data_IF_767749264754
#
_entry.id   IF_767749264754
#
_cell.length_a   1.000
_cell.length_b   1.000
_cell.length_c   1.000
_cell.angle_alpha   90.00
_cell.angle_beta   90.00
_cell.angle_gamma   90.00
#
_symmetry.space_group_name_H-M   'P 1'
#
loop_
_entity.id
_entity.type
_entity.pdbx_description
1 polymer ?
#
# COMPACT_ATOMS: atom_id res chain seq x y z
N UNK A 1 30.41 34.61 -49.89
CA UNK A 1 30.37 34.67 -48.40
C UNK A 1 28.86 34.31 -48.09
N UNK A 2 28.73 33.35 -48.27
CA UNK A 2 27.25 32.80 -47.74
C UNK A 2 27.16 31.73 -46.80
N UNK A 3 26.40 32.44 -45.91
CA UNK A 3 26.52 31.75 -44.81
C UNK A 3 25.29 30.12 -44.86
N UNK A 4 25.37 29.33 -44.05
CA UNK A 4 24.27 28.06 -44.22
C UNK A 4 23.60 28.49 -43.63
N UNK A 5 22.02 28.59 -43.33
CA UNK A 5 21.01 28.39 -42.59
C UNK A 5 21.34 26.89 -41.54
N UNK A 6 21.21 27.21 -39.89
CA UNK A 6 21.21 26.23 -39.02
C UNK A 6 19.74 26.28 -39.01
N UNK A 7 19.66 24.62 -39.69
CA UNK A 7 18.19 24.01 -39.82
C UNK A 7 17.78 23.53 -37.85
N UNK A 8 16.95 24.25 -37.31
CA UNK A 8 16.41 23.69 -35.54
C UNK A 8 15.94 22.21 -35.73
N UNK A 9 16.79 21.23 -34.82
CA UNK A 9 15.80 20.08 -35.15
C UNK A 9 15.28 19.90 -33.52
N UNK A 10 14.44 20.89 -33.08
CA UNK A 10 13.25 20.77 -32.29
C UNK A 10 12.01 20.98 -32.20
N UNK A 11 11.88 20.03 -33.43
CA UNK A 11 10.59 19.40 -33.37
C UNK A 11 9.83 18.51 -32.36
N UNK A 12 9.71 18.55 -31.46
CA UNK A 12 9.01 18.34 -30.24
C UNK A 12 8.39 16.83 -30.42
N UNK A 13 9.02 15.48 -30.89
CA UNK A 13 8.18 14.40 -30.89
C UNK A 13 6.81 14.33 -29.92
N UNK A 14 5.82 15.10 -29.80
CA UNK A 14 4.73 15.07 -29.75
C UNK A 14 4.09 13.41 -29.43
N UNK A 15 4.40 12.58 -28.87
CA UNK A 15 4.57 11.31 -28.99
C UNK A 15 2.96 11.18 -28.59
N UNK A 16 2.04 11.05 -29.51
CA UNK A 16 0.80 10.59 -30.02
C UNK A 16 0.43 9.61 -28.49
N UNK A 17 0.08 10.41 -27.56
CA UNK A 17 -1.21 9.28 -25.96
C UNK A 17 -1.73 9.00 -26.69
N UNK A 18 -1.61 7.68 -27.08
CA UNK A 18 -2.99 6.57 -27.22
C UNK A 18 -3.97 6.73 -25.64
N UNK A 19 -4.97 6.61 -26.10
CA UNK A 19 -6.12 6.51 -25.42
C UNK A 19 -6.27 5.32 -24.14
N UNK A 20 -5.88 4.30 -25.47
CA UNK A 20 -5.15 3.25 -24.67
C UNK A 20 -4.42 3.31 -23.15
N UNK A 21 -3.26 4.07 -23.56
CA UNK A 21 -2.01 4.25 -22.45
C UNK A 21 -2.54 5.37 -21.32
N UNK A 22 -3.62 6.03 -22.00
CA UNK A 22 -3.99 7.22 -20.66
C UNK A 22 -4.80 6.35 -19.79
N UNK A 23 -5.54 6.08 -20.35
CA UNK A 23 -6.93 5.03 -19.30
C UNK A 23 -5.96 3.94 -18.56
N UNK A 24 -5.08 3.20 -19.09
CA UNK A 24 -4.05 1.91 -18.54
C UNK A 24 -3.72 2.99 -17.62
N UNK A 25 -2.90 4.11 -17.90
CA UNK A 25 -2.34 4.65 -16.41
C UNK A 25 -2.73 5.30 -15.50
N UNK A 26 -3.89 6.23 -15.92
CA UNK A 26 -4.73 6.03 -14.95
C UNK A 26 -5.79 5.15 -13.66
N UNK A 27 -5.67 4.02 -14.16
CA UNK A 27 -6.22 3.26 -13.64
C UNK A 27 -5.08 2.43 -12.68
N UNK A 28 -3.71 2.59 -13.36
CA UNK A 28 -2.65 1.63 -12.15
C UNK A 28 -2.24 2.65 -11.47
N UNK A 29 -2.23 3.75 -11.68
CA UNK A 29 -1.55 4.80 -10.95
C UNK A 29 -1.94 4.48 -9.20
N UNK A 30 -3.15 4.89 -9.12
CA UNK A 30 -3.77 4.36 -7.89
C UNK A 30 -2.97 3.06 -7.65
N UNK A 31 -3.13 2.31 -8.27
CA UNK A 31 -2.68 0.56 -7.70
C UNK A 31 -1.21 0.60 -7.36
N UNK A 32 -0.33 1.27 -8.15
CA UNK A 32 0.92 1.61 -7.84
C UNK A 32 1.10 2.34 -6.54
N UNK A 33 0.30 3.36 -5.89
CA UNK A 33 0.38 4.21 -4.46
C UNK A 33 -0.40 3.01 -3.48
N UNK A 34 -1.24 2.55 -3.96
CA UNK A 34 -1.80 1.60 -2.94
C UNK A 34 -1.01 0.69 -2.48
N UNK A 35 -0.16 0.01 -3.27
CA UNK A 35 0.55 -1.58 -2.96
C UNK A 35 1.88 -1.38 -2.07
N UNK A 36 2.56 -0.13 -2.12
CA UNK A 36 3.22 0.27 -0.68
C UNK A 36 2.85 0.85 -0.19
N UNK A 37 2.00 1.54 0.27
CA UNK A 37 0.89 1.96 1.15
C UNK A 37 0.67 0.86 2.04
N UNK A 38 -0.06 -0.34 1.66
CA UNK A 38 -0.21 -1.17 2.35
C UNK A 38 0.47 -2.38 2.78
N UNK A 39 1.94 -2.35 2.35
CA UNK A 39 3.25 -2.79 2.81
C UNK A 39 2.91 -2.23 4.21
N UNK A 40 2.99 -0.69 3.92
CA UNK A 40 4.02 0.30 5.10
C UNK A 40 3.07 -0.06 6.20
N UNK A 41 1.77 -0.26 6.20
CA UNK A 41 0.83 -0.31 6.93
C UNK A 41 0.66 -1.43 7.04
N UNK A 42 0.78 -2.39 6.87
CA UNK A 42 0.84 -3.93 7.06
C UNK A 42 1.95 -4.46 8.40
N UNK A 43 2.99 -3.90 7.60
CA UNK A 43 4.17 -4.04 8.69
C UNK A 43 4.17 -3.31 10.59
N UNK A 44 3.66 -2.04 10.14
CA UNK A 44 3.24 -1.40 11.46
C UNK A 44 1.99 -1.82 11.93
N UNK A 45 1.18 -2.41 11.54
CA UNK A 45 -0.12 -3.11 12.28
C UNK A 45 0.30 -4.48 12.77
N UNK A 46 0.96 -5.35 12.08
CA UNK A 46 1.76 -6.54 12.57
C UNK A 46 2.88 -6.62 13.76
N UNK A 47 3.45 -5.39 13.57
CA UNK A 47 4.48 -5.34 15.02
C UNK A 47 3.52 -4.83 16.13
N UNK A 48 2.30 -4.13 15.83
CA UNK A 48 1.79 -3.62 16.90
C UNK A 48 0.59 -4.91 17.27
N UNK A 49 0.26 -5.46 16.24
CA UNK A 49 -0.66 -6.66 17.24
C UNK A 49 0.28 -7.68 17.79
N UNK A 50 1.69 -8.19 17.48
CA UNK A 50 2.22 -9.19 17.72
C UNK A 50 3.09 -8.83 18.76
N UNK A 51 3.08 -7.94 19.37
CA UNK A 51 3.23 -6.89 20.57
C UNK A 51 2.52 -7.13 21.83
N UNK A 52 1.25 -6.92 21.72
CA UNK A 52 0.26 -6.89 22.65
C UNK A 52 -0.19 -7.92 23.43
N UNK A 53 0.26 -9.30 23.12
CA UNK A 53 -0.73 -10.29 23.76
C UNK A 53 0.91 -10.59 25.19
N UNK A 54 2.75 -10.55 24.44
CA UNK A 54 3.67 -10.78 25.00
C UNK A 54 3.93 -9.57 25.91
N UNK A 55 3.50 -8.38 25.68
CA UNK A 55 3.50 -7.52 26.67
C UNK A 55 2.55 -7.72 27.64
N UNK A 56 1.39 -8.16 27.38
CA UNK A 56 0.48 -8.40 28.53
C UNK A 56 0.92 -10.00 29.48
N UNK A 57 1.23 -10.75 28.95
CA UNK A 57 2.20 -11.81 29.25
C UNK A 57 3.33 -11.20 30.46
N UNK A 58 4.16 -10.58 29.75
CA UNK A 58 5.41 -9.33 31.05
C UNK A 58 4.70 -8.99 32.17
N UNK A 59 3.55 -7.77 31.58
CA UNK A 59 2.66 -7.60 32.99
C UNK A 59 2.18 -8.70 33.57
N UNK A 60 1.57 -10.07 33.61
CA UNK A 60 1.45 -11.20 34.82
C UNK A 60 2.65 -11.13 35.25
N UNK A 61 3.64 -11.58 34.85
CA UNK A 61 4.85 -11.86 34.79
C UNK A 61 4.96 -11.26 35.99
N UNK A 62 5.34 -10.19 35.82
CA UNK A 62 5.90 -9.28 36.52
C UNK A 62 5.15 -9.07 37.90
N UNK A 63 3.37 -8.45 37.88
CA UNK A 63 2.67 -9.15 39.26
C UNK A 63 2.68 -10.25 39.73
N UNK A 64 2.89 -11.57 39.03
CA UNK A 64 3.38 -12.44 39.86
C UNK A 64 4.18 -12.48 41.01
N UNK A 65 5.51 -12.15 40.54
CA UNK A 65 6.35 -12.08 41.14
C UNK A 65 6.63 -11.24 42.35
N UNK A 66 5.54 -9.81 42.33
CA UNK A 66 5.18 -8.69 42.77
C UNK A 66 4.98 -9.17 44.27
N UNK A 67 3.79 -9.80 43.77
CA UNK A 67 2.60 -10.73 44.70
C UNK A 67 3.82 -11.64 45.63
N UNK A 68 4.26 -12.37 45.58
CA UNK A 68 5.35 -13.35 46.04
C UNK A 68 6.28 -12.33 46.94
N UNK A 69 7.04 -11.16 46.72
CA UNK A 69 7.66 -10.50 47.74
C UNK A 69 7.10 -9.62 49.13
N UNK A 70 7.49 -10.15 49.92
CA UNK A 70 6.53 -9.59 51.44
C UNK A 70 8.25 -8.84 51.72
N UNK A 71 7.63 -7.57 52.32
CA UNK A 71 8.22 -6.74 53.21
C UNK A 71 7.85 -7.23 54.74
N UNK A 72 9.34 -7.99 55.45
CA UNK A 72 8.88 -8.55 56.98
C UNK A 72 10.02 -7.28 57.62
N UNK A 73 9.21 -6.75 58.15
CA UNK A 73 10.26 -5.88 59.06
C UNK A 73 11.26 -4.95 58.19
N UNK A 74 10.86 -4.70 57.29
CA UNK A 74 11.63 -3.80 56.13
C UNK A 74 12.49 -4.20 55.96
N UNK A 75 12.55 -5.44 55.48
CA UNK A 75 13.35 -6.56 54.75
C UNK A 75 12.74 -7.62 53.65
N UNK A 76 13.40 -7.58 52.71
CA UNK A 76 12.11 -7.96 51.62
C UNK A 76 12.57 -9.54 51.36
N UNK A 77 11.53 -10.43 51.69
CA UNK A 77 11.74 -11.63 51.75
C UNK A 77 10.79 -12.24 50.62
N UNK A 78 11.94 -13.00 49.47
CA UNK A 78 10.89 -13.57 48.13
C UNK A 78 10.97 -14.83 48.58
N UNK A 79 9.40 -15.26 48.60
CA UNK A 79 9.45 -17.21 48.28
C UNK A 79 8.63 -17.09 47.01
N UNK A 80 10.02 -17.11 46.45
CA UNK A 80 9.41 -17.95 45.09
C UNK A 80 9.78 -19.90 44.91
N UNK A 81 8.98 -20.18 44.68
CA UNK A 81 8.96 -21.82 44.50
C UNK A 81 9.47 -22.38 43.76
N UNK A 82 10.26 -23.45 43.61
CA UNK A 82 11.30 -24.06 42.55
C UNK A 82 10.47 -24.07 41.17
N UNK A 83 9.44 -24.78 41.43
CA UNK A 83 8.23 -24.73 40.71
C UNK A 83 8.01 -23.55 39.91
N UNK A 84 7.81 -22.53 40.06
CA UNK A 84 7.28 -21.34 39.95
C UNK A 84 8.32 -20.75 39.01
N UNK A 85 10.11 -20.76 39.83
CA UNK A 85 11.10 -20.02 38.79
C UNK A 85 11.38 -21.50 37.52
N UNK A 86 10.75 -22.24 37.60
CA UNK A 86 10.81 -23.59 36.58
C UNK A 86 9.64 -22.87 35.55
N UNK A 87 8.69 -23.09 35.75
CA UNK A 87 7.37 -22.32 34.60
C UNK A 87 7.74 -20.98 34.34
N UNK A 88 8.59 -20.55 34.72
CA UNK A 88 9.17 -18.80 34.34
C UNK A 88 9.66 -19.05 33.01
N UNK A 89 10.79 -20.26 32.88
CA UNK A 89 12.02 -21.26 31.97
C UNK A 89 11.63 -22.03 31.47
N UNK A 90 10.09 -22.17 31.55
CA UNK A 90 9.70 -23.42 30.56
C UNK A 90 9.55 -23.43 29.39
N UNK A 91 9.94 -21.97 29.04
CA UNK A 91 9.69 -21.43 27.31
C UNK A 91 10.86 -21.99 26.20
N UNK A 92 10.52 -22.96 25.21
CA UNK A 92 11.91 -23.35 24.69
C UNK A 92 12.48 -22.77 23.44
N UNK A 93 11.58 -21.26 23.40
CA UNK A 93 11.83 -20.56 22.05
C UNK A 93 12.46 -19.22 22.67
N UNK A 94 11.75 -18.75 23.79
CA UNK A 94 12.05 -17.37 24.32
C UNK A 94 12.51 -17.47 25.48
N UNK A 95 13.67 -16.77 25.90
CA UNK A 95 14.39 -16.92 27.28
C UNK A 95 13.89 -16.06 28.10
N UNK A 96 13.29 -16.26 29.37
CA UNK A 96 13.04 -15.15 30.15
C UNK A 96 13.74 -15.20 31.50
N UNK A 97 13.82 -13.85 31.63
CA UNK A 97 14.59 -13.37 32.29
C UNK A 97 14.23 -12.37 33.59
N UNK A 98 14.98 -12.89 35.11
CA UNK A 98 13.82 -12.02 35.84
C UNK A 98 14.98 -11.71 37.08
N UNK A 99 14.95 -10.43 37.57
CA UNK A 99 15.86 -10.38 38.60
C UNK A 99 14.90 -8.92 39.60
N UNK A 100 14.95 -9.13 41.20
CA UNK A 100 14.74 -8.57 42.13
C UNK A 100 16.14 -7.61 42.88
N UNK A 101 15.95 -6.78 42.38
CA UNK A 101 16.91 -5.36 43.18
C UNK A 101 16.63 -4.27 44.36
N UNK A 102 17.12 -4.00 45.03
CA UNK A 102 17.26 -3.00 46.19
C UNK A 102 17.69 -1.85 45.36
N UNK A 103 17.29 -0.80 45.71
CA UNK A 103 18.12 0.71 45.34
C UNK A 103 19.28 1.15 45.33
N UNK A 104 19.92 0.28 45.73
CA UNK A 104 21.12 0.80 45.90
C UNK A 104 21.63 -0.77 45.16
N UNK A 105 21.02 -1.30 44.49
CA UNK A 105 21.28 -2.26 43.26
C UNK A 105 22.03 -3.84 43.54
N UNK A 106 21.46 -4.28 44.76
CA UNK A 106 21.99 -5.19 45.35
C UNK A 106 20.57 -6.31 44.93
N UNK A 107 21.22 -7.23 43.87
CA UNK A 107 20.71 -8.12 43.61
C UNK A 107 19.93 -9.19 44.96
N UNK A 108 18.32 -9.20 45.09
CA UNK A 108 17.72 -10.14 46.20
C UNK A 108 18.16 -11.65 45.98
N UNK A 109 17.26 -11.67 44.40
CA UNK A 109 17.01 -12.69 43.88
C UNK A 109 17.23 -12.66 42.37
N UNK A 110 17.10 -13.53 41.59
CA UNK A 110 17.02 -13.64 39.87
C UNK A 110 18.21 -13.88 39.59
N UNK A 111 18.33 -12.98 37.99
CA UNK A 111 19.45 -13.25 37.18
C UNK A 111 20.40 -12.42 37.38
N UNK A 112 21.75 -12.42 37.31
CA UNK A 112 22.94 -11.60 37.37
C UNK A 112 23.52 -10.86 36.32
N UNK A 113 23.50 -9.52 36.35
CA UNK A 113 24.15 -8.43 34.88
C UNK A 113 22.73 -8.13 33.97
N UNK A 114 21.52 -8.45 34.11
CA UNK A 114 20.53 -7.22 33.47
C UNK A 114 20.65 -6.13 33.74
N UNK A 115 20.85 -5.46 33.14
CA UNK A 115 21.11 -4.11 32.68
C UNK A 115 19.31 -3.56 33.74
N UNK A 116 19.48 -2.72 34.71
CA UNK A 116 18.08 -2.27 35.97
C UNK A 116 17.87 -1.13 34.56
N UNK A 117 16.75 -0.48 35.10
CA UNK A 117 16.21 0.81 34.78
C UNK A 117 17.46 2.16 34.92
N UNK A 118 17.12 3.23 34.08
CA UNK A 118 17.62 4.11 34.72
C UNK A 118 17.88 4.85 35.72
N UNK A 119 18.17 5.51 36.51
CA UNK A 119 18.15 5.82 38.17
C UNK A 119 17.31 6.94 37.86
N UNK A 120 16.88 7.53 36.82
CA UNK A 120 16.49 8.83 37.58
C UNK A 120 14.61 8.21 37.05
N UNK A 121 14.53 7.19 36.21
CA UNK A 121 13.08 6.18 36.58
C UNK A 121 12.66 5.57 37.85
N UNK A 122 13.04 5.92 38.90
CA UNK A 122 12.56 6.09 40.35
C UNK A 122 11.93 7.38 40.73
N UNK A 123 12.35 8.48 40.03
CA UNK A 123 11.81 9.56 40.16
C UNK A 123 10.40 9.65 39.48
N UNK A 124 9.30 9.66 40.70
CA UNK A 124 8.06 10.03 39.54
C UNK A 124 7.32 8.26 39.20
N UNK A 125 7.77 7.51 39.88
CA UNK A 125 7.16 6.36 39.78
C UNK A 125 6.54 5.76 40.68
N UNK A 126 5.36 5.23 40.69
CA UNK A 126 4.19 5.04 41.29
C UNK A 126 4.10 3.27 41.96
N UNK A 127 4.28 3.13 43.14
CA UNK A 127 4.15 1.73 43.50
C UNK A 127 2.91 0.69 43.18
N UNK A 128 3.41 0.02 42.53
CA UNK A 128 2.22 -1.25 41.68
C UNK A 128 1.66 -0.56 40.66
N UNK A 129 2.43 0.03 40.07
CA UNK A 129 2.28 0.65 38.42
C UNK A 129 3.29 -0.25 37.59
N UNK A 130 2.93 -0.61 36.46
CA UNK A 130 4.26 -1.48 35.68
C UNK A 130 4.21 -0.88 34.41
N UNK A 131 5.67 -0.33 34.29
CA UNK A 131 6.47 0.38 32.91
C UNK A 131 6.72 -0.74 32.16
N UNK A 132 7.20 -0.66 31.13
CA UNK A 132 7.81 -1.31 30.18
C UNK A 132 8.76 -0.90 29.28
N UNK A 133 9.75 -1.23 28.88
CA UNK A 133 11.32 -1.14 28.04
C UNK A 133 11.65 -1.67 27.20
N UNK A 134 12.32 -1.10 26.49
CA UNK A 134 13.01 -2.15 25.48
C UNK A 134 15.16 -1.80 26.14
N UNK A 135 15.98 -2.89 26.11
CA UNK A 135 16.94 -2.84 26.14
C UNK A 135 18.02 -3.98 25.78
N UNK A 136 18.83 -4.24 25.56
CA UNK A 136 19.86 -5.39 25.19
C UNK A 136 20.64 -5.70 25.94
N UNK A 137 20.55 -6.99 25.96
CA UNK A 137 21.46 -7.94 27.23
C UNK A 137 22.07 -9.10 26.28
N UNK A 138 23.04 -9.58 26.74
CA UNK A 138 24.40 -10.27 25.80
C UNK A 138 23.94 -10.48 24.05
N UNK A 139 23.73 -9.42 23.66
CA UNK A 139 23.34 -9.33 22.12
C UNK A 139 22.24 -9.38 21.96
N UNK A 140 20.91 -9.95 22.43
CA UNK A 140 19.88 -10.09 22.42
C UNK A 140 19.04 -8.73 22.47
N UNK A 141 18.22 -8.64 21.93
CA UNK A 141 16.85 -7.83 22.23
C UNK A 141 15.97 -7.86 22.81
N UNK A 142 15.68 -7.33 24.39
CA UNK A 142 14.93 -7.91 25.37
C UNK A 142 13.67 -6.83 25.67
N UNK A 143 12.60 -7.23 25.79
CA UNK A 143 11.45 -6.15 26.39
C UNK A 143 11.13 -6.58 27.39
N UNK A 144 11.15 -5.72 28.32
CA UNK A 144 11.13 -5.68 29.95
C UNK A 144 9.62 -5.36 30.32
N UNK A 145 9.48 -5.47 31.31
CA UNK A 145 8.23 -5.05 32.24
C UNK A 145 8.81 -4.91 33.86
N UNK A 146 8.37 -3.57 34.60
CA UNK A 146 9.29 -3.61 35.55
C UNK A 146 8.08 -2.62 36.39
N UNK A 147 7.90 -3.24 37.83
CA UNK A 147 7.77 -2.19 38.58
C UNK A 147 7.92 -2.52 40.05
N UNK A 148 8.00 -1.32 41.08
CA UNK A 148 8.02 -0.73 42.22
C UNK A 148 7.36 -1.18 43.06
N UNK A 149 7.92 -2.22 43.98
CA UNK A 149 6.82 -2.63 45.69
C UNK A 149 7.50 -1.83 47.04
N UNK A 150 6.82 -1.19 47.64
CA UNK A 150 6.85 -0.81 48.93
C UNK A 150 6.20 -0.70 49.86
N UNK A 151 6.10 -0.61 51.10
CA UNK A 151 5.12 -0.27 52.19
C UNK A 151 4.52 1.01 52.13
N UNK A 152 3.46 1.23 52.44
CA UNK A 152 2.88 2.33 53.06
C UNK A 152 3.56 3.52 53.60
N UNK A 153 3.87 4.52 52.58
CA UNK A 153 4.67 5.78 52.87
C UNK A 153 6.01 5.18 53.25
N UNK A 154 6.77 4.16 52.91
CA UNK A 154 7.98 3.93 52.69
C UNK A 154 9.00 4.96 51.75
N UNK A 155 10.52 5.02 52.43
CA UNK A 155 10.72 6.17 51.40
C UNK A 155 11.75 5.46 50.64
N UNK A 156 12.47 6.42 49.28
CA UNK A 156 12.37 5.66 48.34
C UNK A 156 13.63 4.51 48.23
N UNK A 157 14.49 4.83 49.40
CA UNK A 157 16.16 3.38 49.85
C UNK A 157 15.47 2.50 50.19
N UNK A 158 13.92 2.13 50.29
CA UNK A 158 13.42 0.75 50.91
C UNK A 158 12.49 0.42 49.73
N UNK A 159 12.19 0.69 48.77
CA UNK A 159 11.54 0.58 47.40
C UNK A 159 12.41 -0.84 46.84
N UNK A 160 11.34 -1.74 46.26
CA UNK A 160 12.21 -2.60 45.60
C UNK A 160 11.71 -2.74 44.07
N UNK A 161 12.52 -3.00 43.21
CA UNK A 161 12.59 -3.14 41.58
C UNK A 161 12.41 -4.52 41.21
N UNK A 162 11.28 -4.90 41.25
CA UNK A 162 11.04 -6.21 40.26
C UNK A 162 10.95 -5.81 38.42
N UNK A 163 11.72 -7.01 37.87
CA UNK A 163 11.88 -6.76 36.81
C UNK A 163 12.03 -8.18 36.26
N UNK A 164 10.90 -8.33 35.10
CA UNK A 164 10.81 -9.34 34.27
C UNK A 164 11.14 -9.30 32.79
N UNK A 165 11.97 -9.37 32.06
CA UNK A 165 12.70 -9.74 30.86
C UNK A 165 12.28 -10.56 29.90
N UNK A 166 11.88 -10.86 28.33
CA UNK A 166 11.95 -11.84 27.87
C UNK A 166 12.48 -11.31 26.52
N UNK A 167 13.05 -12.15 25.29
CA UNK A 167 13.59 -12.63 24.34
C UNK A 167 12.53 -12.05 23.14
N UNK A 168 12.65 -11.12 22.27
CA UNK A 168 11.77 -10.63 21.05
C UNK A 168 11.29 -11.43 20.23
N UNK A 169 12.42 -12.63 20.10
CA UNK A 169 12.37 -13.18 18.84
C UNK A 169 10.94 -13.99 18.76
N UNK A 170 10.05 -14.84 19.66
CA UNK A 170 8.36 -15.02 19.41
C UNK A 170 7.39 -13.85 18.56
N UNK A 171 7.68 -12.66 18.60
CA UNK A 171 7.53 -11.52 18.67
C UNK A 171 7.41 -10.98 17.04
N UNK A 172 8.88 -10.89 16.87
CA UNK A 172 9.39 -11.06 15.84
C UNK A 172 8.91 -11.88 14.53
N UNK A 173 9.16 -13.30 15.19
CA UNK A 173 8.58 -14.72 14.34
C UNK A 173 6.81 -14.37 13.82
N UNK A 174 6.44 -14.02 14.65
CA UNK A 174 4.71 -13.30 14.70
C UNK A 174 4.68 -12.92 13.76
N UNK A 175 5.53 -11.40 13.95
CA UNK A 175 4.95 -10.34 13.13
C UNK A 175 5.23 -10.67 11.75
N UNK A 176 6.41 -11.40 11.35
CA UNK A 176 6.79 -11.74 10.10
C UNK A 176 5.95 -13.09 9.75
N UNK A 177 5.19 -13.51 10.09
CA UNK A 177 4.01 -14.11 9.95
C UNK A 177 3.03 -13.80 9.34
N UNK A 178 2.46 -12.87 10.10
CA UNK A 178 1.56 -12.21 9.94
C UNK A 178 1.49 -11.21 8.47
N UNK A 179 2.87 -10.59 8.21
CA UNK A 179 3.38 -9.59 7.64
C UNK A 179 3.42 -10.41 6.11
N UNK A 180 4.21 -11.73 6.08
CA UNK A 180 4.09 -12.58 5.27
C UNK A 180 2.84 -13.05 4.64
N UNK A 181 1.74 -13.30 5.53
CA UNK A 181 0.15 -13.96 5.47
C UNK A 181 -0.38 -12.94 4.59
N UNK A 182 0.22 -11.83 5.00
CA UNK A 182 -0.50 -10.70 4.34
C UNK A 182 -0.11 -10.41 2.42
N UNK A 183 1.39 -9.79 2.84
CA UNK A 183 2.19 -9.88 1.38
C UNK A 183 2.22 -10.55 0.33
N UNK A 184 2.37 -12.01 0.89
CA UNK A 184 2.54 -12.91 -0.32
C UNK A 184 1.74 -12.97 -1.36
N UNK A 185 -0.16 -13.19 -1.01
CA UNK A 185 -1.40 -13.17 -1.44
C UNK A 185 -1.22 -11.99 -2.63
N UNK A 186 -0.75 -10.62 -2.18
CA UNK A 186 -0.46 -9.75 -2.70
C UNK A 186 0.11 -9.75 -4.39
N UNK A 187 1.48 -10.72 -4.29
CA UNK A 187 2.42 -10.60 -5.49
C UNK A 187 1.71 -11.24 -6.73
N UNK A 188 0.49 -12.54 -6.00
CA UNK A 188 -0.61 -13.05 -6.60
C UNK A 188 -1.70 -12.09 -7.60
N UNK A 189 -2.76 -11.47 -6.66
CA UNK A 189 -3.49 -10.60 -6.87
C UNK A 189 -3.76 -9.47 -7.30
N UNK A 190 -1.94 -8.88 -7.28
CA UNK A 190 -1.90 -7.59 -8.30
C UNK A 190 -1.35 -7.54 -9.39
N UNK A 191 -0.46 -8.64 -10.15
CA UNK A 191 -0.70 -9.08 -11.12
C UNK A 191 -1.43 -9.71 -12.00
N UNK A 192 -2.27 -10.20 -11.30
CA UNK A 192 -3.79 -11.11 -12.25
C UNK A 192 -4.89 -9.90 -12.12
N UNK A 193 -4.85 -8.47 -11.53
CA UNK A 193 -5.47 -7.76 -11.21
C UNK A 193 -5.14 -6.65 -12.78
N UNK A 194 -4.10 -6.12 -12.51
CA UNK A 194 -3.47 -5.43 -14.10
C UNK A 194 -3.29 -6.49 -15.05
N UNK A 195 -3.63 -7.71 -15.25
CA UNK A 195 -3.76 -8.94 -15.78
C UNK A 195 -5.20 -8.50 -16.46
N UNK A 196 -6.41 -8.51 -15.53
CA UNK A 196 -7.83 -8.55 -15.95
C UNK A 196 -7.93 -6.72 -16.44
N UNK A 197 -7.51 -5.92 -16.00
CA UNK A 197 -7.49 -4.32 -16.57
C UNK A 197 -7.06 -4.70 -17.95
N UNK A 198 -5.67 -4.68 -18.34
CA UNK A 198 -5.65 -4.79 -19.42
C UNK A 198 -6.42 -5.56 -20.43
N UNK A 199 -7.04 -7.04 -20.43
CA UNK A 199 -7.35 -7.69 -21.15
C UNK A 199 -8.72 -6.92 -21.17
N UNK A 200 -9.60 -6.00 -20.30
CA UNK A 200 -10.58 -5.82 -20.16
C UNK A 200 -10.92 -4.35 -21.32
N UNK A 201 -9.93 -3.20 -20.61
CA UNK A 201 -9.90 -2.34 -22.13
C UNK A 201 -9.14 -2.40 -23.20
N UNK A 202 -8.29 -3.85 -23.75
CA UNK A 202 -8.09 -4.01 -24.53
C UNK A 202 -9.17 -4.80 -25.19
N UNK A 203 -10.14 -5.51 -25.19
CA UNK A 203 -11.50 -6.07 -25.43
C UNK A 203 -12.15 -4.95 -25.79
N UNK A 204 -12.43 -3.77 -24.45
CA UNK A 204 -13.82 -2.92 -24.58
C UNK A 204 -13.36 -2.13 -25.30
N UNK A 205 -12.04 -1.61 -25.82
CA UNK A 205 -11.58 -0.88 -27.09
C UNK A 205 -11.50 -0.86 -28.61
N UNK A 206 -11.78 -2.66 -28.53
CA UNK A 206 -11.54 -3.06 -30.02
C UNK A 206 -13.00 -2.49 -30.91
N UNK A 207 -14.16 -2.85 -30.51
CA UNK A 207 -15.27 -1.16 -31.65
C UNK A 207 -14.56 -0.39 -31.81
N UNK A 208 -14.13 0.52 -31.41
CA UNK A 208 -13.39 1.85 -31.60
C UNK A 208 -12.33 1.51 -32.83
N UNK A 209 -11.59 0.50 -32.27
CA UNK A 209 -10.53 0.32 -33.37
C UNK A 209 -10.87 -0.05 -34.85
N UNK A 210 -11.99 -0.91 -34.65
CA UNK A 210 -12.79 -1.10 -35.91
C UNK A 210 -13.36 0.17 -36.62
N UNK A 211 -14.04 0.09 -35.68
CA UNK A 211 -14.56 1.82 -36.35
C UNK A 211 -13.59 2.34 -37.02
N UNK A 212 -12.30 2.67 -36.46
CA UNK A 212 -11.54 3.98 -36.78
C UNK A 212 -11.08 3.29 -38.49
N UNK A 213 -10.73 1.57 -38.40
CA UNK A 213 -10.15 0.93 -39.48
C UNK A 213 -11.33 0.91 -40.64
N UNK A 214 -12.61 0.94 -40.77
CA UNK A 214 -13.68 0.86 -41.56
C UNK A 214 -13.93 2.34 -42.23
N UNK A 215 -13.18 3.39 -41.21
CA UNK A 215 -13.37 4.47 -42.07
C UNK A 215 -12.25 4.83 -42.51
N UNK A 216 -11.05 4.62 -42.06
CA UNK A 216 -9.69 4.53 -43.05
C UNK A 216 -9.84 3.92 -44.30
N UNK A 217 -10.12 2.21 -44.22
CA UNK A 217 -10.03 1.45 -45.08
C UNK A 217 -11.17 2.10 -46.81
N UNK A 218 -12.30 3.32 -46.27
CA UNK A 218 -13.26 3.37 -47.07
C UNK A 218 -12.52 4.22 -48.03
N UNK A 219 -13.34 4.05 -49.47
CA UNK A 219 -12.99 5.06 -50.87
C UNK A 219 -13.17 5.87 -50.46
N UNK A 220 -12.84 7.36 -50.98
CA UNK A 220 -13.57 8.51 -50.41
C UNK A 220 -14.68 8.67 -51.15
N UNK A 221 -14.84 7.89 -52.41
CA UNK A 221 -16.22 8.30 -53.04
C UNK A 221 -17.14 7.50 -52.64
N UNK A 222 -16.92 6.47 -51.50
CA UNK A 222 -17.94 5.88 -50.98
C UNK A 222 -18.89 6.43 -49.96
N UNK A 223 -19.97 7.17 -50.12
CA UNK A 223 -21.03 7.99 -49.15
C UNK A 223 -21.86 7.22 -48.75
N UNK A 224 -22.04 5.77 -48.60
CA UNK A 224 -22.74 4.72 -48.12
C UNK A 224 -22.96 5.04 -46.61
N UNK A 225 -23.73 4.83 -46.03
CA UNK A 225 -23.85 4.79 -44.15
C UNK A 225 -23.26 3.93 -43.79
N UNK A 226 -22.59 4.04 -42.46
CA UNK A 226 -22.35 2.90 -42.19
C UNK A 226 -23.06 2.34 -41.29
N UNK A 227 -23.16 0.77 -41.09
CA UNK A 227 -23.97 -0.19 -40.41
C UNK A 227 -23.69 0.35 -38.99
N UNK A 228 -24.92 0.56 -37.82
CA UNK A 228 -25.15 0.56 -36.60
C UNK A 228 -25.09 -0.84 -35.53
N UNK A 229 -26.03 -1.85 -36.69
CA UNK A 229 -26.11 -2.84 -35.88
C UNK A 229 -25.17 -3.77 -35.03
N UNK A 230 -23.96 -3.45 -35.56
CA UNK A 230 -22.54 -3.81 -34.65
C UNK A 230 -21.93 -3.02 -33.77
N UNK A 231 -22.45 -1.29 -33.42
CA UNK A 231 -21.61 -0.43 -32.72
C UNK A 231 -22.17 -1.14 -31.10
N UNK A 232 -21.21 -1.10 -30.07
CA UNK A 232 -22.17 -0.59 -29.13
C UNK A 232 -23.04 0.85 -28.95
N UNK A 233 -23.29 0.62 -27.52
CA UNK A 233 -24.88 1.73 -27.21
C UNK A 233 -23.83 3.03 -27.23
N UNK A 234 -22.65 3.24 -26.87
CA UNK A 234 -22.33 4.47 -26.38
C UNK A 234 -21.49 4.83 -27.57
N UNK A 235 -21.18 4.55 -28.78
CA UNK A 235 -20.49 5.12 -30.00
C UNK A 235 -21.53 4.97 -31.00
N UNK A 236 -23.05 4.67 -31.12
CA UNK A 236 -23.88 4.87 -31.88
C UNK A 236 -24.15 6.53 -32.34
N UNK A 237 -24.24 7.59 -31.19
CA UNK A 237 -24.22 8.80 -31.41
C UNK A 237 -23.50 9.31 -32.53
N UNK A 238 -22.20 8.46 -31.96
CA UNK A 238 -21.20 8.82 -33.14
C UNK A 238 -21.27 8.86 -34.27
N UNK A 239 -21.72 7.52 -34.84
CA UNK A 239 -22.11 6.81 -36.16
C UNK A 239 -23.00 7.35 -36.48
N UNK A 240 -23.82 7.87 -36.47
CA UNK A 240 -25.14 8.61 -36.45
C UNK A 240 -24.77 9.84 -37.36
N UNK A 241 -23.94 10.44 -36.02
CA UNK A 241 -23.26 12.20 -36.45
C UNK A 241 -22.46 11.89 -38.32
N UNK A 242 -21.66 10.99 -38.01
CA UNK A 242 -21.23 10.70 -39.03
C UNK A 242 -22.10 10.26 -40.11
N UNK A 243 -22.79 9.76 -40.26
CA UNK A 243 -23.74 9.01 -40.83
C UNK A 243 -24.44 10.53 -42.22
N UNK A 244 -24.61 10.90 -40.73
CA UNK A 244 -25.37 12.53 -41.13
C UNK A 244 -24.74 13.25 -42.20
N UNK A 245 -23.15 13.17 -41.74
CA UNK A 245 -22.61 13.99 -42.09
C UNK A 245 -22.14 13.87 -43.98
N UNK A 246 -22.12 12.38 -44.02
CA UNK A 246 -21.89 11.39 -45.23
C UNK A 246 -23.32 11.81 -46.04
N UNK A 247 -24.05 12.08 -46.18
CA UNK A 247 -25.88 11.73 -46.26
C UNK A 247 -25.87 13.70 -46.91
N UNK A 248 -25.22 14.61 -46.25
CA UNK A 248 -25.05 16.11 -46.27
C UNK A 248 -23.81 16.24 -47.97
N UNK A 249 -22.95 15.63 -47.79
CA UNK A 249 -21.55 15.16 -48.62
C UNK A 249 -22.04 14.77 -49.90
N UNK A 250 -23.11 13.49 -50.19
CA UNK A 250 -23.83 13.19 -50.91
C UNK A 250 -24.87 13.80 -51.56
N UNK A 251 -25.34 14.85 -50.85
CA UNK A 251 -26.39 15.74 -51.58
C UNK A 251 -26.01 16.91 -52.07
N UNK A 252 -24.64 17.46 -51.82
CA UNK A 252 -23.83 18.62 -51.99
C UNK A 252 -23.11 17.69 -53.63
N UNK A 253 -22.87 16.71 -53.72
CA UNK A 253 -22.10 16.74 -54.74
C UNK A 253 -22.67 16.12 -55.69
N UNK A 254 -24.52 15.42 -55.68
CA UNK A 254 -25.25 15.36 -56.83
C UNK A 254 -25.77 16.78 -56.96
N UNK A 255 -25.41 17.66 -56.09
CA UNK A 255 -26.04 19.11 -56.47
C UNK A 255 -25.71 19.35 -57.47
N UNK A 256 -23.66 19.55 -56.89
CA UNK A 256 -22.63 19.89 -57.85
C UNK A 256 -22.76 19.07 -59.55
N UNK A 257 -23.16 17.80 -59.20
CA UNK A 257 -23.22 17.29 -60.61
C UNK A 257 -24.32 17.68 -61.42
N UNK A 258 -25.90 17.99 -60.91
CA UNK A 258 -26.51 18.74 -61.40
C UNK A 258 -26.40 19.54 -62.13
N UNK A 259 -25.55 20.57 -61.51
CA UNK A 259 -25.18 21.79 -61.73
C UNK A 259 -24.49 22.33 -63.04
N UNK A 260 -23.45 20.83 -62.79
CA UNK A 260 -22.23 20.90 -64.39
C UNK A 260 -22.83 20.10 -65.03
N UNK A 261 -23.90 19.16 -65.33
CA UNK A 261 -24.75 18.93 -66.24
C UNK A 261 -25.67 19.70 -67.20
N UNK A 262 -26.28 20.99 -66.57
CA UNK A 262 -27.51 21.94 -66.91
C UNK A 262 -26.34 22.99 -67.59
N UNK A 263 -25.46 23.10 -67.06
CA UNK A 263 -24.88 24.13 -67.64
C UNK A 263 -23.58 23.85 -68.45
N UNK A 264 -23.39 22.34 -68.98
CA UNK A 264 -22.79 21.48 -70.40
C UNK A 264 -24.06 21.95 -71.41
N UNK A 265 -25.29 21.50 -70.83
CA UNK A 265 -26.58 21.75 -71.83
C UNK A 265 -26.54 23.34 -72.38
N UNK A 266 -26.47 24.14 -71.46
CA UNK A 266 -26.62 25.24 -71.82
C UNK A 266 -25.60 25.82 -72.74
N UNK A 267 -24.53 25.75 -72.50
CA UNK A 267 -23.48 25.63 -73.38
C UNK A 267 -23.44 25.13 -74.63
N UNK A 268 -23.96 24.30 -74.57
CA UNK A 268 -24.44 22.94 -76.34
C UNK A 268 -25.37 24.06 -77.20
N UNK A 269 -26.25 24.84 -76.61
CA UNK A 269 -27.26 25.17 -77.35
C UNK A 269 -26.67 26.61 -78.41
N UNK A 270 -25.92 27.23 -77.59
CA UNK A 270 -25.58 29.04 -78.27
C UNK A 270 -24.42 27.96 -79.23
N UNK A 271 -23.60 26.95 -78.96
CA UNK A 271 -22.41 27.05 -79.90
C UNK A 271 -22.81 26.18 -81.45
N UNK A 272 -24.34 25.15 -80.79
CA UNK A 272 -24.68 24.65 -82.41
C UNK A 272 -25.49 26.06 -83.30
N UNK A 273 -25.94 27.23 -82.88
CA UNK A 273 -25.96 28.31 -83.53
C UNK A 273 -24.63 29.26 -83.98
N UNK A 274 -23.97 29.16 -83.82
CA UNK A 274 -22.73 29.29 -84.41
C UNK A 274 -22.41 28.87 -85.59
N UNK A 275 -22.94 27.82 -86.23
CA UNK A 275 -22.26 26.78 -87.47
C UNK A 275 -23.16 26.76 -88.31
N UNK A 276 -23.44 28.01 -88.33
CA UNK A 276 -24.74 28.01 -89.44
C UNK A 276 -24.40 29.45 -89.86
#
# INVERSE_FOLDING_TARGET
MSDPKQSNPTASAETERSLFGEILDWMLAPLLFVWPLSIAFTHYFANNVANYPYDQALREHVTAIARQVKLINGKPVLSLPASARALLRADETDSVYFHVLTRDGKLLAGDKGIPAPAADAWQGAIPGEIYLRDAEFNGQDLRFAYTYVAEAQAPLDRWILIEVAETTEKRTQLANKIVASVILPQFVIIPLAVMLVWFGLSRGLRPLTRLRKTIEARDPADLSPIATRRVPEELEPLVEAFNEMLERMKRNVEAQQRFVADAAHQMRTPLTGLKT
#
